data_IF_066751721007
#
_entry.id   IF_066751721007
#
_cell.length_a   1.000
_cell.length_b   1.000
_cell.length_c   1.000
_cell.angle_alpha   90.00
_cell.angle_beta   90.00
_cell.angle_gamma   90.00
#
_symmetry.space_group_name_H-M   'P 1'
#
loop_
_entity.id
_entity.type
_entity.pdbx_description
1 polymer ?
#
# COMPACT_ATOMS: atom_id res chain seq x y z
N UNK A 1 29.28 -42.04 -52.10
CA UNK A 1 27.72 -41.19 -51.57
C UNK A 1 27.96 -40.36 -50.82
N UNK A 2 28.50 -38.80 -51.31
CA UNK A 2 28.64 -38.01 -50.65
C UNK A 2 27.18 -37.13 -50.14
N UNK A 3 27.42 -36.95 -48.44
CA UNK A 3 26.36 -36.71 -47.57
C UNK A 3 26.16 -35.08 -47.68
N UNK A 4 25.75 -34.56 -48.14
CA UNK A 4 25.07 -33.09 -48.08
C UNK A 4 24.47 -32.33 -47.07
N UNK A 5 25.24 -32.15 -46.24
CA UNK A 5 24.94 -31.78 -44.37
C UNK A 5 24.59 -30.20 -45.14
N UNK A 6 22.75 -30.23 -44.87
CA UNK A 6 22.11 -29.32 -45.55
C UNK A 6 22.15 -28.46 -44.28
N UNK A 7 23.37 -27.02 -44.67
CA UNK A 7 23.63 -26.16 -43.60
C UNK A 7 22.00 -25.47 -43.14
N UNK A 8 21.23 -25.23 -42.45
CA UNK A 8 20.63 -24.54 -42.13
C UNK A 8 21.58 -23.27 -41.90
N UNK A 9 20.62 -22.59 -42.67
CA UNK A 9 21.19 -20.92 -42.46
C UNK A 9 20.18 -20.65 -40.93
N UNK A 10 21.10 -20.69 -39.66
CA UNK A 10 20.20 -19.82 -38.78
C UNK A 10 20.13 -18.14 -39.11
N UNK A 11 18.99 -17.37 -38.84
CA UNK A 11 19.05 -16.36 -39.22
C UNK A 11 19.94 -15.83 -38.52
N UNK A 12 20.67 -14.64 -38.81
CA UNK A 12 21.81 -14.17 -38.01
C UNK A 12 21.11 -13.10 -37.19
N UNK A 13 20.63 -13.43 -35.51
CA UNK A 13 20.07 -12.78 -34.94
C UNK A 13 20.09 -11.69 -34.86
N UNK A 14 20.06 -10.05 -35.46
CA UNK A 14 20.56 -8.92 -35.33
C UNK A 14 20.87 -8.34 -34.40
N UNK A 15 22.12 -8.33 -33.62
CA UNK A 15 22.10 -8.24 -32.72
C UNK A 15 21.66 -6.75 -31.60
N UNK A 16 21.27 -5.78 -32.62
CA UNK A 16 20.58 -4.43 -32.14
C UNK A 16 19.74 -4.75 -32.04
N UNK A 17 18.41 -5.98 -32.59
CA UNK A 17 17.45 -6.13 -31.92
C UNK A 17 17.23 -7.37 -30.64
N UNK A 18 18.28 -7.91 -30.47
CA UNK A 18 18.19 -8.86 -29.49
C UNK A 18 18.72 -7.82 -28.03
N UNK A 19 19.69 -6.59 -28.07
CA UNK A 19 20.13 -5.89 -27.54
C UNK A 19 18.41 -5.06 -27.08
N UNK A 20 17.89 -4.75 -27.84
CA UNK A 20 16.08 -4.27 -27.88
C UNK A 20 15.44 -3.99 -26.98
N UNK A 21 15.16 -6.44 -27.53
CA UNK A 21 14.66 -6.67 -26.57
C UNK A 21 15.01 -7.26 -25.01
N UNK A 22 16.39 -7.05 -25.14
CA UNK A 22 17.00 -7.09 -23.57
C UNK A 22 16.59 -5.91 -22.64
N UNK A 23 16.50 -4.99 -23.41
CA UNK A 23 16.11 -3.85 -22.28
C UNK A 23 15.02 -3.41 -22.44
N UNK A 24 14.02 -3.63 -23.37
CA UNK A 24 12.57 -4.30 -22.71
C UNK A 24 12.20 -4.66 -21.62
N UNK A 25 13.15 -6.18 -21.84
CA UNK A 25 12.53 -6.88 -21.33
C UNK A 25 12.63 -6.72 -19.46
N UNK A 26 13.84 -5.80 -19.13
CA UNK A 26 14.62 -5.47 -18.00
C UNK A 26 13.77 -4.18 -17.59
N UNK A 27 12.66 -3.49 -18.72
CA UNK A 27 12.20 -2.44 -18.44
C UNK A 27 10.60 -2.92 -18.03
N UNK A 28 10.23 -3.95 -18.07
CA UNK A 28 9.40 -4.19 -17.85
C UNK A 28 9.04 -5.55 -16.25
N UNK A 29 10.36 -5.77 -16.26
CA UNK A 29 10.82 -6.57 -15.29
C UNK A 29 11.02 -5.37 -13.58
N UNK A 30 11.52 -4.26 -14.16
CA UNK A 30 11.55 -2.99 -13.46
C UNK A 30 10.29 -2.96 -12.96
N UNK A 31 9.29 -1.99 -13.86
CA UNK A 31 7.78 -1.92 -13.59
C UNK A 31 7.07 -3.13 -12.61
N UNK A 32 7.35 -4.41 -12.47
CA UNK A 32 6.66 -5.18 -11.94
C UNK A 32 6.78 -5.08 -10.52
N UNK A 33 8.59 -5.14 -10.49
CA UNK A 33 8.91 -4.81 -9.22
C UNK A 33 8.07 -3.60 -8.54
N UNK A 34 8.36 -1.99 -9.39
CA UNK A 34 7.93 -1.32 -9.16
C UNK A 34 6.34 -1.19 -8.01
N UNK A 35 5.76 -1.98 -9.21
CA UNK A 35 3.77 -2.16 -8.76
C UNK A 35 3.82 -2.75 -8.04
N UNK A 36 4.86 -4.33 -7.55
CA UNK A 36 4.72 -4.69 -6.45
C UNK A 36 5.28 -4.39 -5.26
N UNK A 37 6.15 -3.24 -4.93
CA UNK A 37 6.64 -2.56 -3.85
C UNK A 37 6.01 -1.33 -3.73
N UNK A 38 5.15 -0.97 -4.54
CA UNK A 38 4.02 0.43 -4.00
C UNK A 38 2.36 -0.45 -3.43
N UNK A 39 2.20 -1.78 -3.87
CA UNK A 39 0.92 -2.11 -3.48
C UNK A 39 1.27 -2.71 -1.96
N UNK A 40 2.46 -3.32 -1.98
CA UNK A 40 2.97 -3.71 -0.55
C UNK A 40 3.02 -2.92 0.62
N UNK A 41 3.67 -1.93 -0.08
CA UNK A 41 3.60 -0.29 1.44
C UNK A 41 2.23 0.21 1.32
N UNK A 42 1.55 0.59 0.46
CA UNK A 42 -0.34 0.64 0.64
C UNK A 42 -1.04 -0.30 0.89
N UNK A 43 -1.20 -1.72 1.40
CA UNK A 43 -1.71 -2.47 2.45
C UNK A 43 -0.85 -2.56 3.62
N UNK A 44 0.14 -2.33 3.64
CA UNK A 44 1.15 -2.12 4.81
C UNK A 44 0.48 -1.05 5.71
N UNK A 45 0.61 0.12 5.09
CA UNK A 45 0.09 1.43 5.42
C UNK A 45 -1.41 1.11 5.71
N UNK A 46 -2.18 0.64 5.52
CA UNK A 46 -3.78 0.33 5.41
C UNK A 46 -3.80 -0.48 6.74
N UNK A 47 -3.18 -1.24 7.01
CA UNK A 47 -3.44 -2.40 7.84
C UNK A 47 -2.98 -1.45 9.31
N UNK A 48 -1.94 -0.84 9.28
CA UNK A 48 -0.88 -0.18 10.34
C UNK A 48 -1.95 0.78 11.24
N UNK A 49 -3.09 1.96 9.70
CA UNK A 49 -3.98 3.05 9.93
C UNK A 49 -5.15 2.08 10.93
N UNK A 50 -5.27 1.29 10.25
CA UNK A 50 -6.78 0.00 11.11
C UNK A 50 -6.08 -0.45 12.61
N UNK A 51 -4.77 -0.98 12.65
CA UNK A 51 -4.63 -1.44 14.19
C UNK A 51 -4.55 -0.53 15.03
N UNK A 52 -4.29 1.15 14.69
CA UNK A 52 -4.31 2.10 15.52
C UNK A 52 -5.14 2.49 15.80
N UNK A 53 -6.53 2.54 14.48
CA UNK A 53 -7.43 3.18 14.60
C UNK A 53 -8.50 1.82 15.67
N UNK A 54 -8.31 0.99 15.75
CA UNK A 54 -8.99 -0.48 16.32
C UNK A 54 -8.31 0.07 17.77
N UNK A 55 -6.98 0.25 18.18
CA UNK A 55 -6.48 0.28 19.54
C UNK A 55 -7.24 1.51 20.52
N UNK A 56 -7.09 2.80 19.46
CA UNK A 56 -7.42 3.65 19.98
C UNK A 56 -9.32 3.86 20.43
N UNK A 57 -9.81 3.12 19.18
CA UNK A 57 -11.57 3.13 19.45
C UNK A 57 -12.02 2.69 21.21
N UNK A 58 -10.83 1.01 21.34
CA UNK A 58 -11.38 0.71 22.25
C UNK A 58 -10.71 1.24 23.86
N UNK A 59 -9.48 2.25 23.53
CA UNK A 59 -9.54 3.12 24.63
C UNK A 59 -10.53 4.62 24.88
N UNK A 60 -11.15 4.95 23.99
CA UNK A 60 -11.71 5.81 24.08
C UNK A 60 -13.35 5.41 24.30
N UNK A 61 -13.93 4.30 23.85
CA UNK A 61 -14.95 3.61 23.56
C UNK A 61 -15.84 4.18 25.12
N UNK A 62 -15.23 3.40 26.36
CA UNK A 62 -15.88 4.10 27.76
C UNK A 62 -16.57 5.81 28.04
N UNK A 63 -15.74 6.25 27.39
CA UNK A 63 -15.60 7.80 27.88
C UNK A 63 -16.66 8.39 26.27
N UNK A 64 -17.23 7.95 25.81
CA UNK A 64 -18.01 8.12 24.61
C UNK A 64 -19.17 7.46 24.50
N UNK A 65 -20.23 8.08 24.14
CA UNK A 65 -21.54 7.61 23.92
C UNK A 65 -21.51 6.57 22.46
N UNK A 66 -22.70 5.18 22.33
CA UNK A 66 -22.28 4.54 21.49
C UNK A 66 -23.05 4.87 20.34
N UNK A 67 -23.42 6.21 20.09
CA UNK A 67 -23.81 6.89 19.21
C UNK A 67 -22.49 7.59 18.63
N UNK A 68 -22.03 8.25 19.20
CA UNK A 68 -21.04 8.87 18.70
C UNK A 68 -19.68 7.90 18.28
N UNK A 69 -19.59 6.74 18.80
CA UNK A 69 -18.60 5.82 18.68
C UNK A 69 -19.15 5.05 17.16
N UNK A 70 -20.74 5.08 17.21
CA UNK A 70 -21.39 4.94 15.46
C UNK A 70 -20.75 5.57 14.58
N UNK A 71 -20.80 6.94 14.97
CA UNK A 71 -20.10 8.56 13.73
C UNK A 71 -18.99 7.70 13.48
N UNK A 72 -18.17 7.89 14.19
CA UNK A 72 -16.83 7.44 14.27
C UNK A 72 -16.36 6.45 13.48
N UNK A 73 -16.99 5.35 13.92
CA UNK A 73 -16.89 3.90 12.96
C UNK A 73 -17.39 4.25 11.79
N UNK A 74 -18.45 5.02 11.64
CA UNK A 74 -18.68 5.63 9.98
C UNK A 74 -17.62 6.40 9.30
N UNK A 75 -16.95 7.34 9.83
CA UNK A 75 -16.32 8.36 9.55
C UNK A 75 -15.16 7.32 8.40
N UNK A 76 -14.38 6.53 9.74
CA UNK A 76 -13.53 5.58 9.55
C UNK A 76 -13.49 4.96 8.17
N UNK A 77 -14.43 4.57 7.88
CA UNK A 77 -15.06 3.72 6.73
C UNK A 77 -14.83 4.69 5.51
N UNK A 78 -15.09 5.42 5.56
CA UNK A 78 -15.17 6.84 4.63
C UNK A 78 -13.58 7.43 3.74
N UNK A 79 -12.58 7.30 4.99
CA UNK A 79 -11.65 7.66 4.87
C UNK A 79 -10.52 7.40 3.41
N UNK A 80 -10.02 8.19 2.75
CA UNK A 80 -9.95 7.99 1.59
C UNK A 80 -7.63 8.41 1.38
N UNK A 81 -8.16 9.62 2.51
CA UNK A 81 -6.65 10.44 2.27
C UNK A 81 -6.13 10.39 3.79
N UNK A 82 -5.05 10.85 3.79
CA UNK A 82 -4.29 10.92 5.27
C UNK A 82 -5.24 12.05 5.78
N UNK A 83 -5.42 13.08 5.40
CA UNK A 83 -5.85 14.49 5.80
C UNK A 83 -7.10 13.83 6.64
N UNK A 84 -8.04 13.08 6.16
CA UNK A 84 -9.43 12.43 6.37
C UNK A 84 -9.35 11.76 7.47
N UNK A 85 -8.19 11.51 7.88
CA UNK A 85 -7.68 10.40 9.09
C UNK A 85 -7.15 11.17 10.31
N UNK A 86 -6.09 12.52 9.81
CA UNK A 86 -5.75 13.64 10.76
C UNK A 86 -7.10 13.93 11.23
N UNK A 87 -8.16 14.42 10.43
CA UNK A 87 -9.48 15.22 11.06
C UNK A 87 -9.99 14.57 12.42
N UNK A 88 -10.16 12.93 11.78
CA UNK A 88 -10.70 11.75 12.47
C UNK A 88 -9.80 11.82 13.86
N UNK A 89 -8.69 11.55 13.24
CA UNK A 89 -7.94 11.13 14.76
C UNK A 89 -7.94 12.56 15.83
N UNK A 90 -7.62 13.50 15.27
CA UNK A 90 -7.85 14.97 16.07
C UNK A 90 -9.09 15.51 16.90
N UNK A 91 -10.58 14.39 16.18
CA UNK A 91 -11.48 14.35 17.14
C UNK A 91 -11.38 13.47 18.34
N UNK A 92 -10.68 12.34 18.00
CA UNK A 92 -10.56 11.20 18.60
C UNK A 92 -9.62 11.80 20.16
N UNK A 93 -8.52 12.08 19.53
CA UNK A 93 -7.98 13.13 20.45
C UNK A 93 -8.16 14.18 21.23
N UNK A 94 -9.22 14.81 20.89
CA UNK A 94 -9.81 16.00 21.70
C UNK A 94 -10.40 15.05 22.89
N UNK A 95 -11.61 14.12 22.36
CA UNK A 95 -12.21 12.92 23.72
C UNK A 95 -11.14 12.38 24.84
N UNK A 96 -9.88 12.16 23.79
CA UNK A 96 -8.31 11.50 24.89
C UNK A 96 -8.53 13.00 25.96
N UNK A 97 -7.81 14.03 25.69
CA UNK A 97 -7.49 14.91 26.27
C UNK A 97 -8.59 15.40 27.30
N UNK A 98 -9.63 15.50 27.22
CA UNK A 98 -10.56 15.72 27.99
C UNK A 98 -10.93 15.19 29.17
N UNK A 99 -10.23 13.59 28.74
CA UNK A 99 -10.64 12.51 29.68
C UNK A 99 -9.13 12.34 30.43
N UNK A 100 -8.23 12.75 30.26
CA UNK A 100 -6.68 12.55 30.42
C UNK A 100 -5.63 11.53 29.83
N UNK A 101 -6.35 10.91 29.21
CA UNK A 101 -6.03 9.56 28.28
C UNK A 101 -5.23 9.61 27.32
N UNK A 102 -3.92 9.24 27.02
CA UNK A 102 -3.45 8.97 25.68
C UNK A 102 -3.83 8.13 24.67
N UNK A 103 -3.53 8.46 23.55
CA UNK A 103 -3.91 7.45 22.13
C UNK A 103 -2.72 7.09 21.89
N UNK A 104 -2.68 5.95 21.01
CA UNK A 104 -1.64 5.27 20.39
C UNK A 104 -1.33 6.64 19.60
N UNK A 105 -0.18 7.24 18.90
CA UNK A 105 0.46 7.74 17.66
C UNK A 105 1.16 6.38 17.13
N UNK A 106 1.07 6.39 16.18
CA UNK A 106 2.22 5.52 14.97
C UNK A 106 2.34 6.64 14.27
N UNK A 107 3.43 6.61 13.90
CA UNK A 107 3.70 7.49 12.39
C UNK A 107 3.72 6.49 11.42
N UNK A 108 2.32 6.37 11.13
CA UNK A 108 1.66 6.26 9.97
C UNK A 108 1.98 7.39 8.46
N UNK A 109 1.45 6.95 7.48
CA UNK A 109 1.85 7.61 6.29
C UNK A 109 3.70 8.30 5.84
#
# INVERSE_FOLDING_TARGET
MSGKIVQKDFPELDMKKAKRIRYLDWFMDGLMIAMLFITITVVNQSILVWRVYNANEKIIAPYITSSDLLKIKSQFSQIKTEKEYKVLFEAMQSVALKNKIELRSESTW
#
